data_IF_035561856386
#
_entry.id   IF_035561856386
#
_cell.length_a   1.000
_cell.length_b   1.000
_cell.length_c   1.000
_cell.angle_alpha   90.00
_cell.angle_beta   90.00
_cell.angle_gamma   90.00
#
_symmetry.space_group_name_H-M   'P 1'
#
loop_
_entity.id
_entity.type
_entity.pdbx_description
1 polymer ?
#
# COMPACT_ATOMS: atom_id res chain seq x y z
N UNK A 1 -24.62 35.87 -7.68
CA UNK A 1 -23.86 34.74 -8.57
C UNK A 1 -22.82 33.91 -7.94
N UNK A 2 -24.24 32.41 -7.06
CA UNK A 2 -23.23 31.54 -6.72
C UNK A 2 -22.04 30.58 -7.43
N UNK A 3 -21.19 30.46 -6.91
CA UNK A 3 -20.20 29.62 -7.26
C UNK A 3 -20.46 28.57 -7.84
N UNK A 4 -20.02 27.92 -8.89
CA UNK A 4 -20.39 26.75 -9.31
C UNK A 4 -20.13 25.71 -8.19
N UNK A 5 -20.85 24.75 -7.79
CA UNK A 5 -20.91 23.53 -6.78
C UNK A 5 -20.23 22.74 -7.91
N UNK A 6 -18.31 22.68 -6.77
CA UNK A 6 -17.29 21.37 -7.42
C UNK A 6 -18.37 20.25 -7.04
N UNK A 7 -18.98 19.46 -8.75
CA UNK A 7 -18.54 18.12 -8.53
C UNK A 7 -17.72 17.33 -7.64
N UNK A 8 -17.94 16.81 -6.79
CA UNK A 8 -16.78 16.11 -6.04
C UNK A 8 -16.77 14.67 -7.03
N UNK A 9 -15.59 14.60 -7.57
CA UNK A 9 -14.74 13.19 -8.17
C UNK A 9 -15.33 12.69 -7.41
N UNK A 10 -15.90 11.29 -7.95
CA UNK A 10 -16.37 10.21 -7.60
C UNK A 10 -14.92 9.21 -7.73
N UNK A 11 -14.72 8.71 -6.47
CA UNK A 11 -13.49 7.96 -6.08
C UNK A 11 -13.61 6.78 -7.15
N UNK A 12 -12.84 6.16 -8.17
CA UNK A 12 -12.67 4.80 -8.62
C UNK A 12 -13.45 3.63 -7.85
N UNK A 13 -12.75 3.37 -6.11
CA UNK A 13 -13.53 2.41 -5.13
C UNK A 13 -14.72 2.41 -5.20
N UNK A 14 -15.43 3.67 -5.03
CA UNK A 14 -16.53 3.57 -4.83
C UNK A 14 -17.54 3.08 -5.98
N UNK A 15 -16.88 3.48 -7.39
CA UNK A 15 -18.17 2.88 -8.31
C UNK A 15 -17.70 1.37 -8.85
N UNK A 16 -16.00 0.77 -7.90
CA UNK A 16 -16.21 -0.12 -8.07
C UNK A 16 -16.92 -1.85 -7.26
N UNK A 17 -17.18 -0.61 -5.88
CA UNK A 17 -17.50 -1.37 -4.74
C UNK A 17 -19.17 -1.50 -5.07
N UNK A 18 -20.15 -0.40 -5.78
CA UNK A 18 -21.00 -0.67 -6.32
C UNK A 18 -21.41 -1.48 -6.92
N UNK A 19 -20.53 -1.49 -8.02
CA UNK A 19 -20.87 -2.50 -9.43
C UNK A 19 -20.45 -4.35 -8.75
N UNK A 20 -19.50 -4.56 -7.40
CA UNK A 20 -19.47 -5.88 -7.09
C UNK A 20 -19.97 -5.67 -5.84
N UNK A 21 -21.36 -5.28 -5.14
CA UNK A 21 -21.85 -5.12 -3.90
C UNK A 21 -22.15 -6.68 -3.69
N UNK A 22 -22.62 -7.75 -4.58
CA UNK A 22 -22.98 -8.74 -4.47
C UNK A 22 -22.07 -9.62 -4.06
N UNK A 23 -20.87 -9.74 -4.34
CA UNK A 23 -19.31 -9.97 -4.08
C UNK A 23 -18.27 -9.39 -2.84
N UNK A 24 -19.36 -8.30 -2.47
CA UNK A 24 -18.19 -7.47 -1.72
C UNK A 24 -18.18 -8.05 -0.55
N UNK A 25 -16.83 -8.31 0.24
CA UNK A 25 -16.28 -8.29 1.21
C UNK A 25 -15.43 -7.59 2.04
N UNK A 26 -14.90 -7.63 2.85
CA UNK A 26 -13.74 -6.92 3.53
C UNK A 26 -12.36 -7.24 2.87
N UNK A 27 -11.88 -8.66 2.44
CA UNK A 27 -10.98 -9.14 2.08
C UNK A 27 -10.94 -8.60 0.59
N UNK A 28 -12.11 -9.75 0.13
CA UNK A 28 -11.65 -9.13 -1.34
C UNK A 28 -11.79 -7.77 -1.83
N UNK A 29 -12.30 -6.57 -1.27
CA UNK A 29 -12.17 -5.01 -1.28
C UNK A 29 -10.44 -4.94 -0.97
N UNK A 30 -9.73 -5.04 0.33
CA UNK A 30 -8.56 -5.32 0.76
C UNK A 30 -7.74 -5.87 -0.80
N UNK A 31 -7.80 -6.49 -0.69
CA UNK A 31 -7.04 -7.70 -2.05
C UNK A 31 -7.30 -7.42 -3.43
N UNK A 32 -8.14 -6.09 -4.15
CA UNK A 32 -8.21 -5.71 -4.97
C UNK A 32 -7.66 -4.27 -4.84
N UNK A 33 -7.75 -3.45 -4.18
CA UNK A 33 -7.13 -1.92 -4.01
C UNK A 33 -5.48 -2.49 -3.58
N UNK A 34 -5.32 -3.77 -3.49
CA UNK A 34 -3.67 -4.03 -2.95
C UNK A 34 -3.55 -3.09 -1.71
N UNK A 35 -4.47 -3.02 -0.66
CA UNK A 35 -3.96 -2.34 1.17
C UNK A 35 -3.14 -3.19 1.71
N UNK A 36 -1.98 -2.15 2.25
CA UNK A 36 -0.84 -3.18 2.56
C UNK A 36 -0.98 -3.16 4.45
N UNK A 37 -2.11 -2.02 4.74
CA UNK A 37 -2.02 -2.04 6.15
C UNK A 37 -3.89 -1.70 6.40
N UNK A 38 -4.10 -2.56 7.98
CA UNK A 38 -5.29 -2.71 8.17
C UNK A 38 -5.89 -1.07 8.57
N UNK A 39 -4.96 -0.51 9.15
CA UNK A 39 -5.89 0.85 9.41
C UNK A 39 -6.78 1.87 8.10
N UNK A 40 -5.85 1.57 7.08
CA UNK A 40 -6.22 2.40 6.45
C UNK A 40 -7.19 1.72 5.27
N UNK A 41 -7.44 0.46 5.10
CA UNK A 41 -7.94 -0.35 4.86
C UNK A 41 -9.68 -0.17 5.54
N UNK A 42 -9.26 -0.19 6.57
CA UNK A 42 -10.25 -0.11 7.67
C UNK A 42 -11.50 0.84 7.32
N UNK A 43 -10.54 1.97 7.09
CA UNK A 43 -10.72 3.54 7.40
C UNK A 43 -11.48 3.81 6.05
N UNK A 44 -11.26 3.60 4.38
CA UNK A 44 -11.47 3.34 3.87
C UNK A 44 -12.98 2.76 3.36
N UNK A 45 -13.02 1.67 3.80
CA UNK A 45 -14.05 0.26 3.44
C UNK A 45 -15.08 0.92 4.41
N UNK A 46 -14.84 1.33 5.90
CA UNK A 46 -15.68 2.29 6.34
C UNK A 46 -16.44 3.29 5.24
N UNK A 47 -15.74 4.34 5.22
CA UNK A 47 -15.76 5.52 4.45
C UNK A 47 -16.48 4.95 3.23
N UNK A 48 -16.69 4.36 2.72
CA UNK A 48 -17.39 3.85 1.59
C UNK A 48 -18.81 3.47 1.87
N UNK A 49 -18.50 1.93 2.83
CA UNK A 49 -19.82 2.15 3.43
C UNK A 49 -21.17 3.21 4.00
N UNK A 50 -20.24 4.37 4.63
CA UNK A 50 -20.91 5.40 4.64
C UNK A 50 -21.31 6.38 3.84
N UNK A 51 -21.01 6.49 2.59
CA UNK A 51 -21.54 6.90 1.45
C UNK A 51 -22.61 6.75 1.23
N UNK A 52 -23.48 8.34 1.04
CA UNK A 52 -25.26 8.46 0.49
C UNK A 52 -25.07 7.79 -0.58
N UNK A 53 -24.15 7.75 -1.59
CA UNK A 53 -24.42 7.01 -2.76
C UNK A 53 -24.12 5.42 -2.83
N UNK A 54 -23.78 5.52 -2.03
CA UNK A 54 -23.24 3.39 -1.60
C UNK A 54 -24.64 3.13 -1.62
N UNK A 55 -25.18 3.22 -0.34
CA UNK A 55 -26.58 3.21 0.05
C UNK A 55 -27.20 3.64 -0.89
N UNK A 56 -27.49 4.33 -1.93
CA UNK A 56 -28.99 4.87 -2.50
C UNK A 56 -28.78 3.61 -3.56
N UNK A 57 -27.36 2.99 -3.63
CA UNK A 57 -27.46 1.71 -5.26
C UNK A 57 -27.41 0.52 -4.68
N UNK A 58 -26.98 0.66 -3.54
CA UNK A 58 -26.59 -0.78 -2.75
C UNK A 58 -27.92 -1.25 -2.18
N UNK A 59 -28.48 -2.33 -2.22
CA UNK A 59 -29.65 -2.90 -1.55
C UNK A 59 -29.25 -3.06 -0.11
N UNK A 60 -28.38 -4.37 0.03
CA UNK A 60 -27.50 -5.13 0.55
C UNK A 60 -26.49 -4.11 1.59
N UNK A 61 -26.97 -2.54 1.57
CA UNK A 61 -25.25 -1.91 2.43
C UNK A 61 -25.19 -1.86 3.64
N UNK A 62 -26.73 -2.42 4.68
CA UNK A 62 -27.14 -2.33 6.17
C UNK A 62 -26.12 -3.73 6.67
N UNK A 63 -26.16 -4.57 5.25
CA UNK A 63 -25.55 -5.97 5.64
C UNK A 63 -24.30 -6.13 5.68
N UNK A 64 -23.93 -5.44 4.17
CA UNK A 64 -22.47 -5.44 4.21
C UNK A 64 -22.01 -4.82 5.64
N UNK A 65 -22.59 -3.51 6.15
CA UNK A 65 -22.04 -2.91 7.28
C UNK A 65 -21.98 -3.67 8.63
N UNK A 66 -23.22 -4.62 8.73
CA UNK A 66 -23.02 -5.49 9.66
C UNK A 66 -22.40 -6.53 9.73
N UNK A 67 -21.70 -7.15 8.96
CA UNK A 67 -20.99 -8.41 8.20
C UNK A 67 -19.60 -7.46 8.31
N UNK A 68 -19.29 -6.40 8.20
CA UNK A 68 -17.97 -5.44 8.21
C UNK A 68 -17.38 -5.25 9.74
N UNK A 69 -18.49 -5.20 10.48
CA UNK A 69 -18.06 -4.86 12.18
C UNK A 69 -18.21 -6.67 12.63
N UNK A 70 -18.74 -7.19 12.30
CA UNK A 70 -18.59 -8.78 12.65
C UNK A 70 -17.02 -9.22 12.41
N UNK A 71 -16.93 -8.42 11.40
CA UNK A 71 -15.45 -9.39 10.63
C UNK A 71 -14.50 -8.66 11.47
N UNK A 72 -14.63 -7.53 11.56
CA UNK A 72 -13.79 -6.48 12.42
C UNK A 72 -13.31 -6.84 13.80
N UNK A 73 -12.20 -7.39 14.54
CA UNK A 73 -11.96 -8.06 15.53
C UNK A 73 -12.11 -9.63 15.43
N UNK A 74 -12.41 -10.06 14.31
CA UNK A 74 -12.84 -11.75 14.41
C UNK A 74 -11.43 -12.12 14.45
N UNK A 75 -11.42 -13.21 14.76
CA UNK A 75 -10.56 -14.30 14.22
C UNK A 75 -10.25 -14.62 12.61
N UNK A 76 -11.15 -14.56 11.79
CA UNK A 76 -10.82 -14.07 10.37
C UNK A 76 -10.12 -13.39 10.00
N UNK A 77 -10.43 -12.12 10.55
CA UNK A 77 -9.52 -10.81 9.96
C UNK A 77 -8.31 -11.06 10.64
N UNK A 78 -7.78 -11.70 11.75
CA UNK A 78 -6.68 -11.83 12.29
C UNK A 78 -5.49 -12.75 11.01
N UNK A 79 -6.00 -13.67 10.80
CA UNK A 79 -5.87 -14.94 10.46
C UNK A 79 -5.79 -14.18 8.89
N UNK A 80 -6.48 -13.49 8.16
CA UNK A 80 -6.30 -13.02 6.72
C UNK A 80 -5.20 -11.93 7.17
N UNK A 81 -5.31 -10.83 7.74
CA UNK A 81 -3.60 -9.77 8.11
C UNK A 81 -2.57 -10.57 8.09
N UNK A 82 -2.56 -11.43 8.66
CA UNK A 82 -1.09 -12.57 9.13
C UNK A 82 -0.61 -13.10 7.70
N UNK A 83 -1.54 -13.59 7.02
CA UNK A 83 -1.48 -14.30 5.63
C UNK A 83 -0.86 -13.02 4.44
N UNK A 84 -1.87 -11.87 4.18
CA UNK A 84 -1.48 -10.50 3.68
C UNK A 84 -0.05 -10.00 3.73
N UNK A 85 0.48 -9.78 4.81
CA UNK A 85 1.79 -9.70 4.81
C UNK A 85 2.65 -10.49 4.73
N UNK A 86 2.41 -11.93 4.86
CA UNK A 86 3.49 -13.20 4.10
C UNK A 86 3.18 -12.71 2.51
N UNK A 87 2.12 -12.42 2.03
CA UNK A 87 1.74 -11.99 0.33
C UNK A 87 2.60 -10.66 0.05
N UNK A 88 2.58 -10.03 1.03
CA UNK A 88 3.00 -8.77 0.56
C UNK A 88 4.51 -8.77 0.70
N UNK A 89 4.84 -9.94 1.48
CA UNK A 89 6.62 -10.13 1.44
C UNK A 89 7.31 -10.86 0.74
N UNK A 90 6.67 -11.74 0.23
CA UNK A 90 6.76 -12.36 -1.59
C UNK A 90 6.70 -11.86 -2.34
N UNK A 91 5.88 -10.77 -2.48
CA UNK A 91 5.68 -10.03 -3.79
C UNK A 91 6.49 -9.28 -3.74
N UNK A 92 7.07 -8.25 -2.75
CA UNK A 92 8.32 -7.39 -2.57
C UNK A 92 9.45 -8.28 -2.99
N UNK A 93 9.72 -9.53 -2.47
CA UNK A 93 10.91 -10.55 -3.09
C UNK A 93 10.98 -10.31 -4.61
N UNK A 94 9.76 -10.93 -5.24
CA UNK A 94 9.84 -11.40 -6.32
C UNK A 94 10.28 -10.33 -7.01
N UNK A 95 9.71 -9.15 -6.68
CA UNK A 95 9.98 -7.78 -7.53
C UNK A 95 11.43 -7.51 -7.54
N UNK A 96 12.27 -7.65 -5.97
CA UNK A 96 13.83 -7.36 -5.83
C UNK A 96 14.50 -8.54 -6.82
N UNK A 97 14.11 -9.59 -6.59
CA UNK A 97 14.57 -10.62 -7.98
C UNK A 97 14.45 -10.17 -9.20
N UNK A 98 13.47 -9.56 -9.54
CA UNK A 98 13.45 -9.43 -11.32
C UNK A 98 14.79 -8.34 -11.22
N UNK A 99 14.43 -7.05 -10.64
CA UNK A 99 15.54 -5.74 -10.66
C UNK A 99 16.82 -6.32 -10.84
N UNK A 100 17.20 -7.33 -9.72
CA UNK A 100 18.87 -8.04 -9.78
C UNK A 100 18.74 -8.59 -11.41
N UNK A 101 18.09 -9.29 -11.54
CA UNK A 101 18.85 -10.05 -13.04
C UNK A 101 18.38 -8.75 -13.98
N UNK A 102 17.90 -7.40 -14.48
CA UNK A 102 17.55 -6.55 -15.58
C UNK A 102 19.16 -5.89 -15.11
N UNK A 103 19.90 -5.88 -13.75
CA UNK A 103 20.84 -5.00 -13.58
C UNK A 103 22.17 -6.26 -13.94
N UNK A 104 22.06 -7.12 -13.81
CA UNK A 104 23.15 -8.53 -13.80
C UNK A 104 22.90 -8.30 -15.79
N UNK A 105 22.27 -8.08 -16.66
CA UNK A 105 22.18 -8.02 -18.16
C UNK A 105 22.59 -6.64 -18.59
N UNK A 106 22.30 -5.88 -18.35
CA UNK A 106 22.63 -4.30 -18.48
C UNK A 106 24.31 -4.22 -18.13
N UNK A 107 25.17 -4.93 -17.99
CA UNK A 107 26.54 -4.77 -17.23
C UNK A 107 27.27 -5.70 -18.33
N UNK A 108 26.14 -6.78 -18.55
CA UNK A 108 27.32 -7.60 -19.56
C UNK A 108 26.66 -7.39 -20.75
N UNK A 109 25.77 -6.68 -21.18
CA UNK A 109 26.02 -5.86 -22.40
C UNK A 109 26.86 -4.86 -22.58
N UNK A 110 27.33 -4.06 -21.52
CA UNK A 110 28.19 -3.04 -21.77
C UNK A 110 29.29 -3.41 -21.67
N UNK A 111 29.91 -4.42 -21.29
CA UNK A 111 31.32 -5.26 -21.18
C UNK A 111 31.76 -5.81 -22.57
N UNK A 112 30.59 -6.17 -23.18
CA UNK A 112 30.50 -6.85 -24.75
C UNK A 112 30.83 -5.85 -25.88
N UNK A 113 30.23 -4.45 -25.42
CA UNK A 113 30.62 -3.42 -26.04
C UNK A 113 31.60 -2.55 -26.20
N UNK A 114 32.60 -3.28 -24.84
CA UNK A 114 34.07 -2.35 -24.98
C UNK A 114 35.05 -3.64 -25.61
N UNK A 115 34.77 -4.99 -25.94
CA UNK A 115 35.48 -5.75 -26.51
C UNK A 115 35.64 -5.90 -28.08
N UNK A 116 34.25 -4.82 -28.40
CA UNK A 116 34.68 -4.99 -29.97
C UNK A 116 35.05 -3.43 -30.68
N UNK A 117 35.90 -2.69 -29.56
CA UNK A 117 36.67 -1.19 -29.59
C UNK A 117 37.69 -1.72 -29.86
N UNK A 118 38.83 -2.83 -29.64
CA UNK A 118 40.13 -2.62 -29.36
C UNK A 118 41.28 -3.20 -30.32
N UNK A 119 40.27 -3.25 -31.75
CA UNK A 119 40.99 -4.03 -32.89
C UNK A 119 41.39 -2.77 -34.12
N UNK A 120 41.28 -1.24 -33.62
CA UNK A 120 41.53 0.11 -34.56
C UNK A 120 42.00 0.96 -33.77
N UNK A 121 43.34 0.74 -34.13
CA UNK A 121 44.21 1.98 -33.29
C UNK A 121 45.34 1.73 -34.55
N UNK A 122 44.88 1.83 -35.92
CA UNK A 122 45.86 2.86 -36.77
C UNK A 122 46.64 4.30 -36.40
N UNK A 123 47.26 4.29 -36.38
CA UNK A 123 48.13 5.49 -36.83
C UNK A 123 47.62 6.96 -35.90
N UNK A 124 47.98 7.48 -34.87
CA UNK A 124 48.56 9.17 -35.66
C UNK A 124 48.27 9.33 -36.51
N UNK A 125 47.36 10.80 -36.79
CA UNK A 125 47.17 11.81 -36.33
C UNK A 125 46.03 12.70 -36.35
N UNK A 126 46.06 13.71 -35.15
CA UNK A 126 45.63 15.13 -35.65
C UNK A 126 44.12 15.27 -35.42
N UNK A 127 44.28 16.65 -34.29
CA UNK A 127 43.00 17.69 -34.05
C UNK A 127 41.90 17.26 -33.69
N UNK A 128 41.38 17.94 -32.31
CA UNK A 128 39.90 18.20 -32.43
C UNK A 128 39.51 18.29 -30.97
N UNK A 129 39.66 19.60 -30.12
CA UNK A 129 38.36 19.97 -29.29
C UNK A 129 37.64 19.34 -28.43
N UNK A 130 38.55 19.37 -27.49
CA UNK A 130 37.50 18.46 -26.03
C UNK A 130 36.50 19.73 -25.46
N UNK A 131 35.09 19.68 -25.86
CA UNK A 131 34.44 20.15 -24.91
C UNK A 131 33.82 19.35 -23.88
N UNK A 132 33.74 20.52 -22.73
CA UNK A 132 33.29 19.45 -21.70
C UNK A 132 31.99 19.18 -21.49
N UNK A 133 31.72 17.88 -21.08
CA UNK A 133 30.19 17.84 -20.94
C UNK A 133 29.85 17.18 -19.40
N UNK A 134 29.33 17.83 -18.61
CA UNK A 134 29.05 17.47 -17.39
C UNK A 134 28.14 16.88 -16.92
N UNK A 135 28.96 14.70 -16.57
CA UNK A 135 28.38 14.03 -15.90
C UNK A 135 27.33 14.56 -14.17
N UNK A 136 26.26 14.76 -14.89
CA UNK A 136 25.50 15.34 -13.68
C UNK A 136 24.79 14.25 -13.67
N UNK A 137 25.50 13.04 -12.46
CA UNK A 137 24.45 12.23 -12.10
C UNK A 137 23.80 12.50 -10.61
N UNK A 138 22.71 13.05 -10.56
CA UNK A 138 21.87 13.39 -9.98
C UNK A 138 21.37 11.96 -9.14
N UNK A 139 21.89 11.71 -7.71
CA UNK A 139 21.59 10.99 -6.71
C UNK A 139 20.34 11.11 -6.66
N UNK A 140 19.69 9.69 -6.68
CA UNK A 140 18.11 9.17 -5.73
C UNK A 140 18.88 8.90 -4.35
N UNK A 141 18.19 10.30 -3.99
CA UNK A 141 18.44 10.01 -2.42
C UNK A 141 17.08 9.13 -2.31
N UNK A 142 17.30 7.68 -1.69
CA UNK A 142 16.41 7.05 -1.26
C UNK A 142 16.59 6.98 0.03
N UNK A 143 15.56 8.13 0.74
CA UNK A 143 15.39 7.99 2.25
C UNK A 143 14.31 7.01 2.54
N UNK A 144 15.27 6.54 3.66
CA UNK A 144 15.11 5.21 4.00
C UNK A 144 14.57 5.84 5.86
N UNK A 145 13.46 5.86 6.10
CA UNK A 145 13.18 6.41 7.15
C UNK A 145 12.83 5.18 7.62
N UNK A 146 14.13 5.08 9.08
CA UNK A 146 14.00 3.87 10.22
C UNK A 146 13.74 4.56 11.25
N UNK A 147 13.26 3.90 12.64
CA UNK A 147 12.95 4.31 13.75
C UNK A 147 12.19 5.12 14.37
N UNK A 148 11.22 4.81 15.58
CA UNK A 148 11.39 4.21 16.42
C UNK A 148 10.01 4.12 17.15
N UNK A 149 9.00 3.03 17.10
CA UNK A 149 8.42 2.62 17.89
C UNK A 149 8.33 2.61 19.91
N UNK A 150 8.38 3.64 20.52
CA UNK A 150 8.25 3.79 21.43
C UNK A 150 7.27 3.05 22.14
N UNK A 151 7.90 1.76 23.07
CA UNK A 151 6.45 0.76 24.12
C UNK A 151 6.64 2.29 25.39
N UNK A 152 5.35 1.93 25.37
CA UNK A 152 4.75 2.52 26.70
C UNK A 152 4.25 1.46 27.39
N UNK A 153 4.94 0.75 28.37
CA UNK A 153 4.48 0.04 29.79
C UNK A 153 4.62 0.58 30.83
N UNK A 154 3.04 0.79 31.61
CA UNK A 154 3.00 0.89 32.55
C UNK A 154 0.91 1.08 33.02
N UNK A 155 0.82 -0.26 33.28
CA UNK A 155 0.88 -0.78 34.62
C UNK A 155 -0.66 0.06 35.05
N UNK A 156 -2.00 -0.18 35.41
CA UNK A 156 -2.75 -0.80 36.41
C UNK A 156 -3.03 0.04 37.71
N UNK A 157 -3.91 0.59 38.10
CA UNK A 157 -5.39 -0.79 38.26
C UNK A 157 -6.67 0.37 38.37
N UNK A 158 -7.54 -0.69 37.97
CA UNK A 158 -9.06 0.25 38.35
C UNK A 158 -9.90 -0.88 39.52
N UNK A 159 -10.10 -0.53 40.77
CA UNK A 159 -10.21 -0.74 41.80
C UNK A 159 -11.70 -1.22 41.13
N UNK A 160 -12.11 -2.46 42.00
CA UNK A 160 -13.52 -3.03 42.33
C UNK A 160 -14.76 -2.48 42.71
N UNK A 161 -15.34 -2.46 42.44
CA UNK A 161 -17.30 -1.66 42.91
C UNK A 161 -17.91 -2.84 42.87
N UNK A 162 -17.84 -3.64 44.42
CA UNK A 162 -18.80 -4.67 44.47
C UNK A 162 -20.03 -3.98 44.55
N UNK A 163 -20.89 -5.03 44.32
CA UNK A 163 -22.94 -4.86 44.65
C UNK A 163 -23.04 -5.41 46.14
N UNK A 164 -23.06 -4.89 46.95
CA UNK A 164 -23.37 -5.37 48.15
C UNK A 164 -25.36 -5.66 48.24
N UNK A 165 -26.15 -6.32 47.52
CA UNK A 165 -27.70 -6.43 47.65
C UNK A 165 -27.59 -6.59 49.83
N UNK A 166 -28.38 -5.44 49.95
CA UNK A 166 -29.18 -5.86 51.21
C UNK A 166 -30.42 -5.65 51.36
N UNK A 167 -30.52 -6.60 51.77
CA UNK A 167 -32.59 -6.97 51.97
C UNK A 167 -32.77 -5.89 53.36
N UNK A 168 -33.96 -5.82 53.40
CA UNK A 168 -34.78 -4.56 54.78
C UNK A 168 -35.78 -3.67 54.41
N UNK A 169 -36.89 -4.37 54.74
CA UNK A 169 -37.99 -3.20 54.54
C UNK A 169 -39.32 -3.83 54.33
#
# INVERSE_FOLDING_TARGET
MHPPKKQKAVTPDLNWCINNSSSLTPSIFIETFNYGDKASANKRYTSILDMKRFNNFVPNASQLRADFNLWKGSQQEVTFWNNRKIELARETANARSRVSVITSIGRIGAQEGLRLGRDSKNKYDSSGSSSEVDNNCSLVRVIINDEETLVTDDGDASESAEAERLVGG
#
